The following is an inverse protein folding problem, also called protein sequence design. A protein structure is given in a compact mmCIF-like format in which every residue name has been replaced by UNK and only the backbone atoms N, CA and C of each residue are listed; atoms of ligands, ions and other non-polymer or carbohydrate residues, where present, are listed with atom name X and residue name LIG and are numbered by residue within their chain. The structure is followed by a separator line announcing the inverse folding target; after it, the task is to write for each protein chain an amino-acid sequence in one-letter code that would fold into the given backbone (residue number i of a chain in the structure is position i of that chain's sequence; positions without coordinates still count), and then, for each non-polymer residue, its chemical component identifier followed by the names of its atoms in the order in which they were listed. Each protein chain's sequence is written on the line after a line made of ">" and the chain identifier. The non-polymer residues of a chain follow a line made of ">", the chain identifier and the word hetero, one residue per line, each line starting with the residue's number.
data_IF_336747165037
#
_entry.id   IF_336747165037
#
_cell.length_a   1.000
_cell.length_b   1.000
_cell.length_c   1.000
_cell.angle_alpha   90.00
_cell.angle_beta   90.00
_cell.angle_gamma   90.00
#
_symmetry.space_group_name_H-M   'P 1'
#
loop_
_entity.id
_entity.type
_entity.pdbx_description
1 polymer ?
#
# COMPACT_ATOMS: atom_id res chain seq x y z
N UNK A 1 -14.41 32.46 5.35
CA UNK A 1 -13.47 31.96 4.46
C UNK A 1 -13.80 30.68 4.47
N UNK A 2 -14.53 30.16 3.33
CA UNK A 2 -14.93 28.82 3.08
C UNK A 2 -14.41 27.80 2.38
N UNK A 3 -13.36 27.14 2.81
CA UNK A 3 -12.77 25.77 2.37
C UNK A 3 -13.42 25.34 1.23
N UNK A 4 -12.50 25.92 0.65
CA UNK A 4 -12.53 25.06 -1.34
C UNK A 4 -12.54 23.64 -1.45
N UNK A 5 -13.60 22.76 -1.18
CA UNK A 5 -13.23 21.24 -1.49
C UNK A 5 -12.74 21.01 -3.01
N UNK A 6 -11.58 20.78 -3.11
CA UNK A 6 -10.80 20.47 -4.48
C UNK A 6 -11.82 19.19 -5.19
N UNK A 7 -12.91 19.57 -6.06
CA UNK A 7 -13.47 18.53 -6.70
C UNK A 7 -12.49 17.75 -7.80
N UNK A 8 -12.01 16.73 -7.25
CA UNK A 8 -11.22 15.74 -8.41
C UNK A 8 -11.62 15.24 -9.96
N UNK A 9 -12.81 15.18 -9.20
CA UNK A 9 -14.05 14.89 -10.69
C UNK A 9 -13.55 15.95 -12.17
N UNK A 10 -13.25 17.13 -11.51
CA UNK A 10 -12.64 18.25 -12.81
C UNK A 10 -11.71 18.11 -13.66
N UNK A 11 -10.84 17.43 -12.55
CA UNK A 11 -9.28 16.97 -13.38
C UNK A 11 -8.92 15.67 -14.78
N UNK A 12 -10.41 15.09 -14.09
CA UNK A 12 -10.84 13.58 -14.92
C UNK A 12 -11.93 13.74 -16.03
N UNK A 13 -11.35 14.72 -17.01
CA UNK A 13 -12.10 14.10 -18.28
C UNK A 13 -12.55 12.57 -18.66
N UNK A 14 -13.37 12.16 -18.09
CA UNK A 14 -13.59 10.69 -18.66
C UNK A 14 -15.32 10.90 -19.01
N UNK A 15 -15.17 10.19 -19.89
CA UNK A 15 -16.68 10.38 -20.98
C UNK A 15 -17.46 9.52 -20.05
N UNK A 16 -18.81 9.96 -20.01
CA UNK A 16 -20.23 9.38 -18.68
C UNK A 16 -20.19 7.81 -19.30
N UNK A 17 -19.42 6.96 -19.45
CA UNK A 17 -19.52 5.43 -19.26
C UNK A 17 -18.53 4.68 -18.64
N UNK A 18 -18.50 4.80 -17.33
CA UNK A 18 -17.42 3.96 -16.26
C UNK A 18 -18.20 3.26 -15.43
N UNK A 19 -19.17 2.19 -15.98
CA UNK A 19 -19.98 1.68 -14.71
C UNK A 19 -18.36 0.78 -14.18
N UNK A 20 -17.51 1.56 -13.17
CA UNK A 20 -17.38 1.52 -11.86
C UNK A 20 -18.56 0.77 -11.24
N UNK A 21 -18.39 0.29 -10.36
CA UNK A 21 -19.36 -0.45 -8.93
C UNK A 21 -19.21 0.55 -8.19
N UNK A 22 -19.88 1.10 -7.70
CA UNK A 22 -20.16 2.12 -6.60
C UNK A 22 -19.15 1.22 -5.67
N UNK A 23 -18.01 1.38 -5.77
CA UNK A 23 -17.09 0.41 -5.14
C UNK A 23 -16.91 0.97 -3.45
N UNK A 24 -17.18 -0.18 -2.99
CA UNK A 24 -17.29 -0.20 -0.92
C UNK A 24 -15.82 0.34 -0.91
N UNK A 25 -15.15 1.34 -0.95
CA UNK A 25 -13.47 1.64 -0.43
C UNK A 25 -13.58 2.13 1.14
N UNK A 26 -12.92 1.00 1.74
CA UNK A 26 -12.53 1.37 2.81
C UNK A 26 -11.26 1.75 3.30
N UNK A 27 -10.75 2.74 4.49
CA UNK A 27 -9.34 3.04 4.82
C UNK A 27 -9.39 3.06 6.07
N UNK A 28 -8.38 1.99 6.58
CA UNK A 28 -8.01 1.83 8.04
C UNK A 28 -6.64 2.73 8.45
N UNK A 29 -6.53 2.49 9.69
CA UNK A 29 -5.36 2.95 10.37
C UNK A 29 -4.89 4.72 9.95
N UNK A 30 -5.42 4.97 9.09
CA UNK A 30 -5.25 6.50 8.29
C UNK A 30 -5.73 7.71 8.96
N UNK A 31 -5.60 7.86 10.56
CA UNK A 31 -5.94 9.04 11.20
C UNK A 31 -5.09 9.98 10.69
N UNK A 32 -5.32 11.50 10.71
CA UNK A 32 -4.33 12.66 10.35
C UNK A 32 -3.51 12.54 9.36
N UNK A 33 -2.13 12.20 9.35
CA UNK A 33 -1.62 12.44 8.19
C UNK A 33 -1.15 11.11 7.62
N UNK A 34 -1.47 9.96 8.01
CA UNK A 34 -1.83 9.08 7.31
C UNK A 34 -2.63 8.67 6.45
N UNK A 35 -3.79 9.48 6.03
CA UNK A 35 -4.59 9.58 5.14
C UNK A 35 -4.03 10.17 4.11
N UNK A 36 -2.83 10.67 3.73
CA UNK A 36 -1.92 10.95 2.57
C UNK A 36 -1.37 9.78 1.66
N UNK A 37 -1.45 8.41 2.60
CA UNK A 37 -0.93 7.14 1.73
C UNK A 37 -2.25 6.83 0.69
N UNK A 38 -3.43 7.13 1.08
CA UNK A 38 -4.56 7.19 0.90
C UNK A 38 -4.08 6.76 -0.84
N UNK A 39 -3.95 8.14 -1.99
CA UNK A 39 -3.74 8.72 -3.27
C UNK A 39 -2.36 7.22 -3.71
N UNK A 40 -1.25 6.99 -2.89
CA UNK A 40 -0.25 6.63 -3.84
C UNK A 40 -0.69 4.69 -3.35
N UNK A 41 -1.39 4.60 -2.23
CA UNK A 41 -2.14 3.28 -2.23
C UNK A 41 -3.03 2.75 -3.32
N UNK A 42 -3.92 3.99 -3.76
CA UNK A 42 -5.54 3.47 -4.64
C UNK A 42 -4.69 3.21 -6.02
N UNK A 43 -3.48 4.10 -6.53
CA UNK A 43 -2.42 4.13 -7.50
C UNK A 43 -1.67 2.84 -7.62
N UNK A 44 -1.24 2.18 -6.32
CA UNK A 44 -0.63 1.10 -6.20
C UNK A 44 -1.56 0.14 -7.07
N UNK A 45 -2.34 -0.50 -5.94
CA UNK A 45 -3.50 -0.93 -6.54
C UNK A 45 -3.95 -1.38 -7.57
N UNK A 46 -4.72 -0.14 -8.39
CA UNK A 46 -4.81 -0.05 -9.78
C UNK A 46 -3.71 -0.24 -11.06
N UNK A 47 -2.61 0.09 -10.56
CA UNK A 47 -1.18 -0.74 -11.13
C UNK A 47 -0.51 -1.92 -11.11
N UNK A 48 -0.74 -2.78 -9.83
CA UNK A 48 -0.71 -3.92 -9.65
C UNK A 48 -2.40 -4.77 -10.06
N UNK A 49 -3.25 -4.23 -10.39
CA UNK A 49 -4.62 -5.03 -10.79
C UNK A 49 -4.98 -5.78 -9.37
N UNK A 50 -4.94 -5.52 -7.64
CA UNK A 50 -4.85 -5.97 -6.83
C UNK A 50 -6.49 -4.92 -6.12
N UNK A 51 -7.10 -5.52 -5.19
CA UNK A 51 -8.12 -5.35 -4.75
C UNK A 51 -7.59 -4.14 -3.30
N UNK A 52 -6.18 -4.56 -1.93
CA UNK A 52 -6.23 -4.44 -1.10
C UNK A 52 -4.81 -4.26 -1.11
N UNK A 53 -4.48 -3.01 -0.32
CA UNK A 53 -2.79 -2.35 -0.37
C UNK A 53 -2.91 -2.33 1.27
N UNK A 54 -1.37 -2.82 2.06
CA UNK A 54 -1.34 -2.77 2.95
C UNK A 54 -0.03 -1.81 3.52
N UNK A 55 0.10 -1.31 4.30
CA UNK A 55 1.64 -0.89 4.66
C UNK A 55 1.50 -1.76 5.87
N UNK A 56 2.78 -2.17 5.96
CA UNK A 56 3.15 -3.34 7.63
C UNK A 56 4.10 -3.32 8.10
N UNK A 57 4.40 -3.58 9.33
CA UNK A 57 5.97 -3.98 9.75
C UNK A 57 6.01 -4.99 10.47
N UNK A 58 7.12 -5.43 10.70
CA UNK A 58 7.19 -6.83 11.22
C UNK A 58 8.93 -6.42 12.10
N UNK A 59 9.50 -6.63 13.51
CA UNK A 59 10.27 -7.20 14.09
C UNK A 59 11.22 -7.97 13.07
N UNK A 60 12.71 -7.50 13.04
CA UNK A 60 13.45 -7.47 12.42
C UNK A 60 14.09 -9.00 13.17
N UNK A 61 13.49 -9.25 14.24
CA UNK A 61 14.08 -11.00 15.01
C UNK A 61 12.94 -12.00 14.81
N UNK A 62 12.01 -11.21 14.32
CA UNK A 62 10.01 -12.11 14.33
C UNK A 62 9.43 -11.65 12.97
N UNK A 63 9.75 -12.17 12.06
CA UNK A 63 9.07 -11.34 10.68
C UNK A 63 7.66 -12.41 10.64
N UNK A 64 7.64 -13.16 11.39
CA UNK A 64 6.10 -13.56 11.22
C UNK A 64 5.22 -13.04 11.96
N UNK A 65 5.48 -12.07 12.41
CA UNK A 65 4.10 -11.82 12.84
C UNK A 65 3.81 -10.44 12.36
N UNK A 66 2.97 -10.48 11.44
CA UNK A 66 3.14 -8.83 10.48
C UNK A 66 1.71 -8.06 11.36
N UNK A 67 2.14 -6.34 11.44
CA UNK A 67 1.67 -5.47 12.27
C UNK A 67 0.62 -4.71 11.20
N UNK A 68 -0.37 -4.47 10.79
CA UNK A 68 -0.39 -3.48 9.88
C UNK A 68 -0.85 -2.20 10.53
N UNK A 69 -0.12 -1.50 9.73
CA UNK A 69 -0.18 0.10 10.20
C UNK A 69 -1.18 1.15 9.27
N UNK A 70 -1.39 0.55 7.69
CA UNK A 70 -2.40 1.83 7.07
C UNK A 70 -3.07 0.37 5.93
N UNK A 71 -4.30 0.39 5.92
CA UNK A 71 -4.58 -0.30 5.09
C UNK A 71 -5.96 0.38 4.03
N UNK A 72 -5.51 0.16 2.68
CA UNK A 72 -6.84 0.53 1.83
C UNK A 72 -7.43 -0.73 0.88
N UNK A 73 -8.68 -0.95 1.17
CA UNK A 73 -9.30 -2.21 0.40
C UNK A 73 -10.72 -1.41 -0.61
N UNK A 74 -10.10 -1.83 -1.58
CA UNK A 74 -11.50 -1.33 -2.41
C UNK A 74 -12.21 -2.63 -2.79
N UNK A 75 -12.27 -3.77 -1.96
CA UNK A 75 -13.18 -4.79 -2.44
C UNK A 75 -14.21 -4.95 -0.92
N UNK A 76 -13.55 -4.31 0.39
CA UNK A 76 -14.53 -4.61 1.11
C UNK A 76 -14.71 -3.24 2.05
N UNK A 77 -15.70 -3.44 2.93
CA UNK A 77 -15.67 -2.30 4.03
C UNK A 77 -16.53 -3.50 5.16
N UNK A 78 -15.91 -3.43 6.67
CA UNK A 78 -14.78 -3.06 6.77
C UNK A 78 -13.61 -3.37 5.63
N UNK A 79 -12.63 -2.90 6.43
CA UNK A 79 -11.08 -3.06 5.12
C UNK A 79 -10.95 -4.38 6.27
N UNK A 80 -9.96 -5.44 5.36
CA UNK A 80 -9.27 -6.86 5.76
C UNK A 80 -8.26 -6.09 6.07
N UNK A 81 -7.81 -6.22 7.61
CA UNK A 81 -6.70 -6.27 8.02
C UNK A 81 -5.68 -6.83 8.45
N UNK A 82 -6.14 -8.24 8.49
CA UNK A 82 -5.25 -9.65 8.34
C UNK A 82 -3.97 -9.79 7.24
N UNK A 83 -2.80 -9.82 7.84
CA UNK A 83 -1.65 -9.79 6.96
C UNK A 83 -0.93 -11.06 7.19
N UNK A 84 -1.09 -12.25 6.32
CA UNK A 84 -0.14 -13.87 6.31
C UNK A 84 1.26 -13.06 6.25
N UNK A 85 2.16 -12.91 7.62
CA UNK A 85 3.30 -12.99 7.64
C UNK A 85 4.12 -13.84 6.97
N UNK A 86 3.61 -15.07 6.92
CA UNK A 86 3.99 -16.70 6.40
C UNK A 86 4.60 -16.23 4.85
N UNK A 87 3.72 -15.57 3.93
CA UNK A 87 4.15 -15.27 2.69
C UNK A 87 4.93 -13.87 2.34
N UNK A 88 5.11 -13.57 3.03
CA UNK A 88 6.21 -12.03 3.04
C UNK A 88 7.38 -12.59 3.27
N UNK A 89 8.18 -12.37 2.27
CA UNK A 89 9.71 -12.08 1.75
C UNK A 89 10.87 -11.87 2.80
N UNK A 90 11.38 -12.61 3.53
CA UNK A 90 12.43 -11.73 4.43
C UNK A 90 13.34 -10.80 3.61
N UNK A 91 13.50 -9.55 4.29
CA UNK A 91 14.07 -8.36 3.79
C UNK A 91 15.70 -8.31 4.63
N UNK A 92 16.65 -7.87 3.76
CA UNK A 92 17.89 -7.83 5.03
C UNK A 92 17.52 -6.46 5.29
N UNK A 93 17.92 -6.24 6.30
CA UNK A 93 17.17 -4.73 7.00
C UNK A 93 18.27 -3.09 6.10
N UNK A 94 19.63 -3.97 5.25
CA UNK A 94 20.72 -3.01 4.78
C UNK A 94 20.59 -3.45 3.22
N UNK A 95 19.08 -3.63 2.48
CA UNK A 95 18.75 -4.08 1.33
C UNK A 95 18.33 -2.54 0.33
N UNK A 96 18.23 -2.64 -0.58
CA UNK A 96 17.65 -1.70 -1.37
C UNK A 96 16.28 -1.43 -1.59
N UNK A 97 15.34 -0.52 -1.65
CA UNK A 97 13.92 -1.09 -2.12
C UNK A 97 13.82 -1.97 -3.62
N UNK A 98 13.04 -3.34 -2.74
CA UNK A 98 13.01 -3.94 -3.78
C UNK A 98 11.44 -4.26 -4.05
N UNK A 99 10.72 -4.67 -5.15
CA UNK A 99 9.51 -5.34 -5.42
C UNK A 99 9.74 -6.47 -5.79
N UNK A 100 9.01 -7.69 -4.91
CA UNK A 100 8.48 -8.95 -5.49
C UNK A 100 7.68 -9.01 -6.02
N UNK A 101 7.34 -9.81 -7.12
CA UNK A 101 5.99 -9.85 -7.72
C UNK A 101 5.98 -11.72 -7.84
N UNK A 102 4.13 -11.83 -7.23
CA UNK A 102 3.93 -13.25 -7.13
C UNK A 102 2.66 -13.17 -7.92
N UNK A 103 2.77 -12.44 -9.27
CA UNK A 103 1.73 -12.83 -9.91
C UNK A 103 0.49 -12.36 -9.53
N UNK A 104 -0.51 -13.62 -9.79
CA UNK A 104 -2.00 -13.70 -9.30
C UNK A 104 -2.02 -13.59 -7.57
N UNK A 105 -1.09 -14.13 -6.96
CA UNK A 105 -1.06 -13.37 -5.17
C UNK A 105 -0.79 -11.81 -5.13
N UNK A 106 -0.66 -11.57 -6.00
CA UNK A 106 -0.01 -9.94 -5.80
C UNK A 106 1.40 -9.71 -5.62
N UNK A 107 1.85 -8.48 -4.88
CA UNK A 107 3.40 -8.23 -4.87
C UNK A 107 3.65 -8.06 -3.60
N UNK A 108 4.89 -7.82 -3.35
CA UNK A 108 5.59 -7.28 -2.20
C UNK A 108 6.79 -6.12 -2.40
N UNK A 109 6.33 -5.13 -1.42
CA UNK A 109 7.60 -4.21 -1.57
C UNK A 109 8.22 -3.92 -0.33
N UNK A 110 9.49 -3.95 -0.57
CA UNK A 110 10.37 -3.46 0.91
C UNK A 110 10.35 -2.01 0.98
N UNK A 111 10.16 -1.02 1.98
CA UNK A 111 9.68 0.23 2.41
C UNK A 111 11.32 0.27 2.84
N UNK A 112 11.96 -0.60 3.54
CA UNK A 112 12.99 -0.21 5.01
C UNK A 112 12.97 -0.52 6.17
N UNK A 113 13.89 -0.10 6.87
CA UNK A 113 13.69 -0.52 8.23
C UNK A 113 14.17 0.72 9.12
N UNK A 114 13.47 0.92 10.35
CA UNK A 114 13.16 1.84 11.23
C UNK A 114 13.27 1.35 12.23
N UNK A 115 13.74 1.27 13.86
CA UNK A 115 14.21 1.18 14.91
C UNK A 115 13.59 -0.26 15.31
N UNK A 116 14.38 -0.92 14.42
CA UNK A 116 14.55 -2.73 14.60
C UNK A 116 13.10 -3.27 13.99
N UNK A 117 12.12 -2.43 13.25
CA UNK A 117 11.04 -3.07 12.09
C UNK A 117 11.62 -2.78 10.85
N UNK A 118 11.07 -4.09 10.93
CA UNK A 118 10.49 -3.64 8.84
C UNK A 118 9.48 -3.73 8.64
N UNK A 119 9.94 -2.50 7.65
CA UNK A 119 8.51 -2.04 6.80
C UNK A 119 8.23 -2.72 5.21
N UNK A 120 6.96 -3.09 5.04
CA UNK A 120 6.66 -3.41 3.76
C UNK A 120 5.66 -2.98 3.34
N UNK A 121 5.05 -3.05 1.91
CA UNK A 121 3.78 -2.75 1.36
C UNK A 121 3.40 -4.02 0.63
N UNK A 122 2.32 -4.38 0.90
CA UNK A 122 1.88 -5.73 -0.07
C UNK A 122 0.64 -5.27 -0.60
N UNK A 123 0.56 -5.99 -2.31
CA UNK A 123 -1.31 -5.61 -2.46
C UNK A 123 -1.17 -7.31 -2.99
N UNK A 124 -2.76 -7.35 -2.70
CA UNK A 124 -3.42 -8.52 -2.59
C UNK A 124 -4.49 -8.48 -3.19
N UNK A 125 -5.04 -9.95 -3.92
CA UNK A 125 -6.47 -9.30 -4.47
C UNK A 125 -6.49 -9.58 -6.41
N UNK A 126 -7.51 -9.30 -6.42
CA UNK A 126 -7.40 -8.69 -8.16
C UNK A 126 -7.41 -10.31 -9.23
N UNK A 127 -7.15 -11.48 -8.23
CA UNK A 127 -7.36 -12.47 -8.75
C UNK A 127 -6.98 -13.07 -10.10
N UNK A 128 -6.71 -12.31 -11.36
CA UNK A 128 -6.58 -12.38 -12.63
C UNK A 128 -5.10 -11.75 -13.45
N UNK A 129 -3.94 -11.63 -12.52
CA UNK A 129 -3.12 -11.20 -13.27
C UNK A 129 -2.28 -12.28 -13.43
N UNK A 130 -2.14 -13.18 -14.87
CA UNK A 130 -1.68 -14.06 -15.16
C UNK A 130 0.20 -14.15 -14.87
N UNK A 131 0.52 -12.93 -14.89
CA UNK A 131 1.80 -12.19 -15.77
C UNK A 131 2.38 -11.34 -15.24
N UNK A 132 3.27 -11.07 -14.66
CA UNK A 132 4.67 -10.32 -14.33
C UNK A 132 3.87 -8.67 -14.37
N UNK A 133 4.41 -7.76 -13.45
CA UNK A 133 3.99 -6.49 -14.07
C UNK A 133 5.08 -6.09 -14.89
N UNK A 134 4.59 -5.64 -16.31
CA UNK A 134 5.17 -4.70 -17.21
C UNK A 134 6.32 -3.76 -16.37
N UNK A 135 7.41 -3.98 -16.95
CA UNK A 135 8.16 -2.85 -16.51
C UNK A 135 7.97 -1.48 -16.12
N UNK A 136 6.77 -0.97 -17.01
CA UNK A 136 6.74 0.13 -16.69
C UNK A 136 6.07 0.57 -15.16
N UNK A 137 5.18 -0.40 -15.20
CA UNK A 137 4.20 -0.62 -14.16
C UNK A 137 4.97 -0.63 -12.98
N UNK A 138 5.91 -1.48 -12.77
CA UNK A 138 6.90 -1.99 -12.02
C UNK A 138 7.77 -0.46 -11.66
N UNK A 139 8.12 -0.03 -12.32
CA UNK A 139 9.23 1.59 -12.25
C UNK A 139 7.47 2.42 -11.62
N UNK A 140 7.00 2.22 -12.00
CA UNK A 140 6.27 3.28 -11.45
C UNK A 140 5.30 3.02 -9.99
N UNK A 141 4.95 1.74 -9.71
CA UNK A 141 4.55 1.34 -8.38
C UNK A 141 6.29 1.44 -7.82
N UNK A 142 7.42 1.53 -7.83
CA UNK A 142 8.51 1.57 -7.03
C UNK A 142 8.60 3.29 -6.73
N UNK A 143 8.45 4.12 -7.28
CA UNK A 143 8.21 5.45 -7.34
C UNK A 143 7.44 5.70 -6.36
N UNK A 144 5.95 5.14 -6.34
CA UNK A 144 4.79 5.53 -5.74
C UNK A 144 5.25 4.95 -4.21
N UNK A 145 5.81 3.61 -3.77
CA UNK A 145 5.61 2.76 -2.95
C UNK A 145 7.56 3.87 -2.03
N UNK A 146 8.06 4.70 -3.20
CA UNK A 146 9.21 5.53 -2.06
C UNK A 146 8.83 6.64 -1.79
N UNK A 147 7.45 7.01 -2.62
CA UNK A 147 7.05 8.39 -2.08
C UNK A 147 5.75 7.81 -0.67
N UNK A 148 6.01 6.70 -0.39
CA UNK A 148 5.21 5.81 0.58
C UNK A 148 6.33 5.97 1.73
N UNK A 149 7.97 5.69 1.28
CA UNK A 149 8.82 5.18 2.66
C UNK A 149 8.88 6.77 2.64
N UNK A 150 8.89 7.50 1.82
CA UNK A 150 9.11 9.57 2.41
C UNK A 150 8.34 9.43 3.30
N UNK A 151 6.89 9.60 3.05
CA UNK A 151 5.94 9.82 4.01
C UNK A 151 6.42 8.82 5.42
N UNK A 152 6.98 7.75 5.20
CA UNK A 152 6.86 6.79 6.81
C UNK A 152 7.93 7.42 7.47
N UNK A 153 9.42 7.74 6.73
CA UNK A 153 10.46 7.97 7.38
C UNK A 153 10.92 9.58 7.22
N UNK A 154 10.17 10.02 6.38
CA UNK A 154 11.21 12.01 6.77
C UNK A 154 9.68 12.53 7.70
N UNK A 155 8.57 11.83 7.50
CA UNK A 155 7.83 12.66 8.68
C UNK A 155 7.35 11.70 9.96
N UNK A 156 8.74 11.22 10.07
CA UNK A 156 8.80 10.23 11.52
C UNK A 156 7.13 8.99 11.70
N UNK A 157 6.81 9.05 10.44
CA UNK A 157 5.29 8.37 10.66
C UNK A 157 5.35 6.73 11.58
N UNK A 158 6.56 6.20 11.14
CA UNK A 158 6.95 4.91 11.56
C UNK A 158 7.50 5.16 13.28
N UNK A 159 7.84 6.10 13.95
CA UNK A 159 7.78 6.35 15.48
C UNK A 159 6.46 5.97 16.28
N UNK A 160 5.33 6.58 15.08
CA UNK A 160 4.15 6.95 15.88
C UNK A 160 3.58 5.18 15.78
N UNK A 161 3.85 4.08 15.16
CA UNK A 161 3.60 2.59 15.36
C UNK A 161 3.49 2.60 16.86
N UNK A 162 2.39 1.46 17.58
CA UNK A 162 2.63 1.22 18.60
C UNK A 162 3.93 0.20 19.23
N UNK A 163 3.95 0.70 20.30
CA UNK A 163 5.29 -0.59 20.63
C UNK A 163 4.47 -1.48 21.39
N UNK A 164 4.96 -2.94 20.88
CA UNK A 164 4.16 -4.01 21.79
C UNK A 164 5.29 -3.97 22.88
#
# INVERSE_FOLDING_TARGET
>A
MTDEIIDLTRYLKREPTSDLPKGTMSLWGADGERSRFALPLWRIIYLAQGDRAVISWSYTERQARMHPFVVLDIAADPARTDVDGANVPKFDPDEGPSLIDFEDEGIVIFLGSRAGRIWTLLVDGGGGRPEPLARPAREDILFLAGECAGLLFLRDLADDAPAE
#
